data_IF_708539885387
#
_entry.id   IF_708539885387
#
_cell.length_a   1.000
_cell.length_b   1.000
_cell.length_c   1.000
_cell.angle_alpha   90.00
_cell.angle_beta   90.00
_cell.angle_gamma   90.00
#
_symmetry.space_group_name_H-M   'P 1'
#
loop_
_entity.id
_entity.type
_entity.pdbx_description
1 polymer ?
#
# COMPACT_ATOMS: atom_id res chain seq x y z
N UNK A 1 1.23 1.00 -1.14
CA UNK A 1 2.27 0.37 -0.04
C UNK A 1 2.95 1.36 0.22
N UNK A 2 3.47 1.36 1.69
CA UNK A 2 4.74 2.28 1.81
C UNK A 2 5.80 1.58 2.46
N UNK A 3 6.54 1.77 2.82
CA UNK A 3 7.77 1.38 3.51
C UNK A 3 7.49 2.11 5.53
N UNK A 4 8.44 2.06 6.23
CA UNK A 4 8.14 2.12 7.57
C UNK A 4 8.41 3.88 8.01
N UNK A 5 8.89 4.34 7.43
CA UNK A 5 9.08 6.03 6.89
C UNK A 5 7.80 6.76 6.44
N UNK A 6 7.02 5.79 5.89
CA UNK A 6 5.73 6.68 5.09
C UNK A 6 5.94 6.56 3.60
N UNK A 7 7.54 6.20 2.74
CA UNK A 7 7.82 6.07 1.53
C UNK A 7 6.84 5.13 1.02
N UNK A 8 6.35 6.08 0.03
CA UNK A 8 5.26 5.47 -1.44
C UNK A 8 5.80 4.27 -1.77
N UNK A 9 6.26 2.86 -1.65
CA UNK A 9 6.74 1.53 -2.52
C UNK A 9 6.00 1.66 -3.56
N UNK A 10 4.49 1.67 -3.27
CA UNK A 10 3.61 1.23 -4.43
C UNK A 10 2.69 1.79 -4.54
N UNK A 11 1.46 2.79 -5.57
CA UNK A 11 0.51 2.84 -5.69
C UNK A 11 -0.22 2.61 -6.37
N UNK A 12 -1.81 2.56 -5.97
CA UNK A 12 -2.75 1.93 -7.20
C UNK A 12 -4.30 2.93 -7.13
N UNK A 13 -4.97 3.25 -8.03
CA UNK A 13 -6.21 4.44 -7.88
C UNK A 13 -7.29 3.27 -7.99
N UNK A 14 -8.06 3.34 -6.81
CA UNK A 14 -9.56 2.60 -7.01
C UNK A 14 -10.48 3.33 -6.91
N UNK A 15 -11.75 2.78 -7.33
CA UNK A 15 -12.90 3.64 -7.32
C UNK A 15 -13.59 3.57 -5.66
N UNK A 16 -14.28 5.01 -5.35
CA UNK A 16 -14.43 5.16 -4.34
C UNK A 16 -15.14 4.59 -3.26
N UNK A 17 -15.48 3.42 -4.03
CA UNK A 17 -16.34 2.69 -3.32
C UNK A 17 -15.89 0.93 -3.64
N UNK A 18 -14.53 0.35 -3.57
CA UNK A 18 -14.38 -0.64 -3.69
C UNK A 18 -13.44 -1.15 -2.28
N UNK A 19 -13.54 -2.05 -1.76
CA UNK A 19 -13.20 -2.87 -0.43
C UNK A 19 -11.27 -2.74 -0.76
N UNK A 20 -10.43 -2.11 -0.01
CA UNK A 20 -9.11 -2.60 -0.35
C UNK A 20 -8.64 -3.79 -0.46
N UNK A 21 -8.89 -4.41 0.06
CA UNK A 21 -8.45 -6.47 0.01
C UNK A 21 -8.73 -6.46 -1.76
N UNK A 22 -9.41 -6.01 -2.32
CA UNK A 22 -9.70 -5.92 -3.56
C UNK A 22 -8.40 -5.65 -4.51
N UNK A 23 -7.99 -4.42 -4.14
CA UNK A 23 -6.72 -3.81 -4.79
C UNK A 23 -5.24 -4.48 -4.41
N UNK A 24 -5.48 -5.17 -3.29
CA UNK A 24 -4.34 -6.03 -2.38
C UNK A 24 -3.22 -6.40 -3.06
N UNK A 25 -3.42 -7.48 -4.13
CA UNK A 25 -2.63 -8.13 -5.25
C UNK A 25 -2.06 -7.10 -6.25
N UNK A 26 -2.67 -5.88 -6.94
CA UNK A 26 -2.29 -5.38 -7.90
C UNK A 26 -1.70 -4.04 -6.84
N UNK A 27 -1.30 -3.63 -5.46
CA UNK A 27 -0.58 -3.18 -4.96
C UNK A 27 0.56 -3.88 -4.69
N UNK A 28 0.28 -4.83 -4.63
CA UNK A 28 1.73 -6.32 -4.09
C UNK A 28 2.56 -6.23 -5.49
N UNK A 29 1.50 -6.30 -6.65
CA UNK A 29 2.56 -6.64 -8.15
C UNK A 29 3.24 -5.17 -8.66
N UNK A 30 2.68 -4.45 -8.38
CA UNK A 30 3.22 -3.10 -8.48
C UNK A 30 4.01 -2.76 -7.99
N UNK A 31 5.27 -3.64 -7.05
CA UNK A 31 6.15 -3.02 -6.23
C UNK A 31 7.55 -3.63 -7.78
N UNK A 32 7.99 -2.34 -7.84
CA UNK A 32 9.11 -3.09 -8.80
C UNK A 32 10.58 -3.68 -7.82
N UNK A 33 11.15 -4.84 -9.18
CA UNK A 33 12.44 -4.93 -8.15
C UNK A 33 13.19 -4.30 -8.13
N UNK A 34 13.89 -4.22 -6.78
CA UNK A 34 14.73 -2.75 -6.88
C UNK A 34 16.29 -3.89 -6.70
N UNK A 35 17.22 -3.27 -8.04
CA UNK A 35 18.53 -4.22 -8.11
C UNK A 35 19.76 -3.06 -7.19
N UNK A 36 20.69 -3.31 -7.89
CA UNK A 36 21.86 -2.11 -7.52
C UNK A 36 23.22 -2.80 -6.46
N UNK A 37 22.66 -4.33 -5.99
CA UNK A 37 23.60 -4.83 -5.30
C UNK A 37 24.19 -6.46 -6.54
N UNK A 38 25.09 -6.76 -5.85
CA UNK A 38 25.46 -7.99 -6.18
C UNK A 38 24.03 -9.05 -6.24
N UNK A 39 24.03 -10.17 -6.88
CA UNK A 39 23.28 -11.29 -6.86
C UNK A 39 21.55 -10.66 -7.12
N UNK A 40 20.42 -11.23 -7.30
CA UNK A 40 18.89 -11.18 -7.87
C UNK A 40 18.49 -9.71 -7.48
N UNK A 41 17.89 -9.24 -8.45
CA UNK A 41 17.25 -7.91 -7.90
C UNK A 41 16.44 -8.37 -7.11
N UNK A 42 15.47 -7.71 -5.39
CA UNK A 42 15.47 -8.05 -4.63
C UNK A 42 13.43 -7.24 -4.85
N UNK A 43 12.53 -8.37 -5.57
CA UNK A 43 11.11 -7.66 -5.99
C UNK A 43 10.10 -7.48 -4.34
N UNK A 44 10.60 -8.96 -3.15
CA UNK A 44 9.52 -8.94 -2.39
C UNK A 44 9.77 -8.94 -0.88
N UNK A 45 8.88 -7.67 -0.32
CA UNK A 45 9.33 -7.47 1.13
C UNK A 45 9.59 -8.99 2.24
N UNK A 46 10.37 -8.66 3.16
CA UNK A 46 9.95 -9.90 4.23
C UNK A 46 8.89 -10.18 4.72
N UNK A 47 8.08 -8.94 5.16
CA UNK A 47 6.58 -9.33 5.40
C UNK A 47 5.86 -8.48 5.52
N UNK A 48 4.67 -7.92 5.27
CA UNK A 48 3.63 -7.08 5.29
C UNK A 48 2.96 -6.73 6.10
N UNK A 49 2.59 -5.52 6.64
CA UNK A 49 1.52 -5.30 7.66
C UNK A 49 0.40 -4.66 6.66
N UNK A 50 -0.96 -5.44 7.35
CA UNK A 50 -2.16 -4.98 6.27
C UNK A 50 -3.44 -4.85 7.49
N UNK A 51 -4.40 -4.18 7.16
CA UNK A 51 -5.90 -4.38 7.80
C UNK A 51 -6.28 -5.70 8.27
N UNK A 52 -6.64 -5.85 9.55
CA UNK A 52 -7.73 -6.96 9.39
C UNK A 52 -9.08 -6.94 8.78
N UNK A 53 -9.24 -6.52 8.12
CA UNK A 53 -10.21 -6.72 6.91
C UNK A 53 -9.92 -7.37 5.56
N UNK A 54 -8.57 -7.36 5.46
CA UNK A 54 -7.38 -8.39 4.80
C UNK A 54 -7.50 -9.54 5.30
N UNK A 55 -7.62 -10.05 6.35
CA UNK A 55 -7.80 -11.37 6.74
C UNK A 55 -8.84 -12.01 6.06
N UNK A 56 -8.43 -12.39 4.32
CA UNK A 56 -9.10 -13.36 3.73
C UNK A 56 -8.17 -14.20 2.73
N UNK A 57 -8.90 -15.67 2.31
CA UNK A 57 -7.85 -16.24 2.10
C UNK A 57 -7.08 -15.75 0.82
N UNK A 58 -7.79 -15.11 -0.12
CA UNK A 58 -7.17 -14.59 -1.35
C UNK A 58 -5.87 -13.68 -1.07
N UNK A 59 -5.91 -12.91 0.04
CA UNK A 59 -4.77 -12.20 0.62
C UNK A 59 -3.68 -12.97 0.75
N UNK A 60 -3.76 -13.71 1.81
CA UNK A 60 -2.88 -14.45 2.29
C UNK A 60 -2.01 -15.55 1.48
N UNK A 61 -2.95 -16.17 0.81
CA UNK A 61 -2.79 -17.08 -0.49
C UNK A 61 -1.81 -15.85 -1.49
N UNK A 62 -1.91 -14.91 -1.30
CA UNK A 62 -1.44 -13.53 -2.49
C UNK A 62 0.32 -13.80 -1.90
N UNK A 63 0.17 -13.23 -0.41
CA UNK A 63 1.60 -13.04 0.00
C UNK A 63 2.22 -14.80 -0.03
N UNK A 64 1.21 -15.38 0.63
CA UNK A 64 2.48 -16.72 0.68
C UNK A 64 3.22 -17.03 -0.45
N UNK A 65 2.37 -17.02 -2.11
CA UNK A 65 2.83 -17.24 -3.27
C UNK A 65 4.16 -16.50 -3.58
N UNK A 66 4.41 -15.43 -3.13
CA UNK A 66 5.66 -14.30 -3.15
C UNK A 66 6.65 -14.61 -2.22
N UNK A 67 6.48 -15.30 -0.94
CA UNK A 67 7.22 -15.85 -0.01
C UNK A 67 6.98 -14.55 0.90
N UNK A 68 5.85 -13.96 1.20
CA UNK A 68 5.80 -12.58 1.90
C UNK A 68 5.35 -13.01 3.16
N UNK A 69 6.03 -12.89 4.76
CA UNK A 69 5.03 -12.85 6.05
C UNK A 69 3.66 -11.87 6.22
N UNK A 70 2.77 -12.17 6.27
CA UNK A 70 1.73 -11.61 6.82
C UNK A 70 1.84 -11.41 8.19
N UNK A 71 1.77 -10.11 7.93
CA UNK A 71 1.11 -9.52 9.51
C UNK A 71 -0.27 -9.06 9.74
N UNK A 72 -1.00 -9.96 9.47
CA UNK A 72 -2.63 -9.34 9.16
C UNK A 72 -3.47 -10.53 10.57
N UNK A 73 -4.20 -8.78 11.13
CA UNK A 73 -4.65 -9.62 12.46
C UNK A 73 -6.19 -10.74 12.14
N UNK A 74 -6.15 -12.12 12.67
CA UNK A 74 -7.25 -12.72 12.51
C UNK A 74 -8.88 -12.41 12.91
N UNK A 75 -9.24 -12.51 11.77
CA UNK A 75 -10.65 -11.61 11.88
C UNK A 75 -11.49 -12.94 13.17
N UNK A 76 -12.68 -12.08 13.75
CA UNK A 76 -13.40 -13.27 14.78
C UNK A 76 -12.19 -13.00 16.35
N UNK A 77 -10.88 -13.21 15.93
CA UNK A 77 -10.22 -13.87 16.94
C UNK A 77 -9.45 -12.60 17.50
N UNK A 78 -8.59 -12.17 16.59
CA UNK A 78 -7.46 -10.89 17.18
C UNK A 78 -7.98 -9.93 17.91
N UNK A 79 -7.57 -8.97 18.56
CA UNK A 79 -8.02 -7.34 18.97
C UNK A 79 -7.25 -6.53 17.62
N UNK A 80 -8.52 -5.86 17.99
CA UNK A 80 -7.71 -4.28 16.69
C UNK A 80 -6.72 -3.49 17.99
N UNK A 81 -6.61 -3.40 18.55
CA UNK A 81 -5.93 -2.33 18.77
C UNK A 81 -4.52 -2.64 18.86
N UNK A 82 -3.81 -3.36 18.17
CA UNK A 82 -2.33 -3.49 17.87
C UNK A 82 -2.24 -3.04 16.57
N UNK A 83 -3.19 -2.86 15.73
CA UNK A 83 -3.04 -2.35 14.48
C UNK A 83 -2.49 -1.39 14.28
N UNK A 84 -3.39 -0.26 15.18
CA UNK A 84 -2.61 1.42 15.44
C UNK A 84 -1.41 1.49 15.13
N UNK A 85 -0.63 0.51 15.66
CA UNK A 85 0.74 1.12 15.65
C UNK A 85 1.82 0.75 14.26
N UNK A 86 1.08 0.51 13.35
CA UNK A 86 1.67 0.38 12.60
C UNK A 86 0.87 1.08 11.02
N UNK A 87 -0.17 1.33 11.22
CA UNK A 87 -1.70 1.85 10.64
C UNK A 87 -1.25 3.21 10.20
N UNK A 88 -0.83 3.98 11.66
CA UNK A 88 -0.34 5.51 11.36
C UNK A 88 0.66 5.72 10.29
N UNK A 89 1.16 4.87 9.70
CA UNK A 89 2.24 5.58 8.85
C UNK A 89 1.76 5.31 7.44
N UNK A 90 0.70 4.81 7.40
CA UNK A 90 0.35 4.73 6.07
C UNK A 90 -0.81 5.73 6.18
N UNK A 91 -1.21 6.01 7.48
CA UNK A 91 -1.96 7.14 7.72
C UNK A 91 -1.53 8.66 7.53
N UNK A 92 -0.23 8.49 7.74
CA UNK A 92 0.80 10.23 7.50
C UNK A 92 0.89 10.05 6.23
N UNK A 93 1.32 8.68 5.23
CA UNK A 93 1.08 9.37 4.13
C UNK A 93 -0.37 9.75 2.91
N UNK A 94 -0.91 9.37 3.59
CA UNK A 94 -2.24 9.55 3.25
C UNK A 94 -2.37 11.18 3.98
N UNK A 95 -1.99 11.67 4.68
CA UNK A 95 -2.27 13.05 4.71
C UNK A 95 -1.77 13.83 4.16
N UNK A 96 -0.08 13.46 4.07
CA UNK A 96 1.24 14.71 2.95
C UNK A 96 0.16 14.41 1.86
N UNK A 97 -0.64 13.10 1.03
CA UNK A 97 -1.21 13.45 -0.15
C UNK A 97 -2.27 14.83 0.23
N UNK A 98 -2.95 14.31 0.98
CA UNK A 98 -4.13 14.89 1.51
C UNK A 98 -3.22 16.90 1.76
N UNK A 99 -2.27 17.03 1.98
CA UNK A 99 -2.06 18.15 2.35
C UNK A 99 -1.41 19.18 0.69
N UNK A 100 -1.32 18.30 -0.70
CA UNK A 100 -1.31 18.70 -1.80
C UNK A 100 -2.56 18.78 -2.69
N UNK A 101 -3.38 19.74 -1.90
CA UNK A 101 -4.39 20.77 -2.30
C UNK A 101 -5.40 19.46 -3.32
N UNK A 102 -5.15 19.37 -4.69
CA UNK A 102 -5.82 18.65 -5.44
C UNK A 102 -5.99 16.75 -5.78
N UNK A 103 -4.74 16.60 -4.70
CA UNK A 103 -4.82 15.16 -4.16
C UNK A 103 -5.38 14.79 -3.04
N UNK A 104 -6.32 15.90 -2.44
CA UNK A 104 -7.48 15.86 -1.58
C UNK A 104 -8.47 15.52 -1.66
N UNK A 105 -9.16 16.69 -2.74
CA UNK A 105 -10.04 16.81 -3.49
C UNK A 105 -10.00 16.22 -5.00
N UNK A 106 -10.25 15.34 -5.35
CA UNK A 106 -10.20 15.29 -6.65
C UNK A 106 -11.38 15.78 -7.63
N UNK A 107 -10.27 16.93 -8.52
CA UNK A 107 -11.02 17.67 -9.20
C UNK A 107 -11.10 17.12 -10.98
N UNK A 108 -10.00 16.43 -11.11
CA UNK A 108 -9.61 16.10 -12.65
C UNK A 108 -10.75 14.92 -12.96
N UNK A 109 -10.95 15.26 -13.76
CA UNK A 109 -11.87 14.04 -14.65
C UNK A 109 -11.45 13.15 -15.07
N UNK A 110 -9.89 13.45 -15.66
CA UNK A 110 -9.58 12.36 -16.39
C UNK A 110 -8.05 11.69 -15.15
N UNK A 111 -8.20 10.52 -15.22
CA UNK A 111 -7.33 9.45 -14.51
C UNK A 111 -6.52 9.53 -14.53
N UNK A 112 -5.72 9.49 -15.87
CA UNK A 112 -4.30 9.89 -16.29
C UNK A 112 -3.49 11.05 -15.52
N UNK A 113 -4.22 12.29 -15.67
CA UNK A 113 -4.44 13.69 -14.88
C UNK A 113 -4.07 13.19 -13.35
N UNK A 114 -4.54 12.09 -12.99
CA UNK A 114 -5.05 12.58 -11.24
C UNK A 114 -3.48 11.86 -11.05
N UNK A 115 -3.50 10.15 -11.46
CA UNK A 115 -2.29 9.04 -12.04
C UNK A 115 -0.85 10.17 -11.65
N UNK A 116 -0.77 11.47 -12.94
CA UNK A 116 0.65 11.76 -12.81
C UNK A 116 0.38 12.80 -11.41
N UNK A 117 -0.29 13.51 -11.01
CA UNK A 117 -0.32 13.97 -9.72
C UNK A 117 0.03 13.63 -9.00
N UNK A 118 -0.17 12.10 -8.55
CA UNK A 118 -0.01 11.34 -7.65
C UNK A 118 1.28 10.99 -7.96
N UNK A 119 1.76 10.75 -8.99
CA UNK A 119 3.48 10.00 -8.93
C UNK A 119 4.28 11.35 -8.52
N UNK A 120 3.57 12.86 -9.15
CA UNK A 120 4.85 13.51 -8.56
C UNK A 120 4.38 13.72 -7.14
N UNK A 121 2.99 13.89 -6.49
CA UNK A 121 3.59 13.59 -5.43
C UNK A 121 4.28 12.26 -4.57
N UNK A 122 4.33 11.45 -4.79
CA UNK A 122 5.65 10.44 -4.77
C UNK A 122 6.41 10.68 -4.53
N UNK A 123 7.21 11.51 -5.74
CA UNK A 123 8.32 11.68 -6.05
C UNK A 123 8.56 12.74 -4.84
N UNK A 124 8.16 13.70 -4.91
CA UNK A 124 8.37 14.66 -3.40
C UNK A 124 8.44 14.19 -1.95
N UNK A 125 7.98 13.04 -1.56
CA UNK A 125 8.18 12.53 -0.57
C UNK A 125 8.97 11.39 -0.50
N UNK A 126 9.53 10.82 -1.21
CA UNK A 126 10.67 9.81 -1.37
C UNK A 126 11.86 10.70 -1.18
#
# INVERSE_FOLDING_TARGET
MVDRNGVPLAVCVTGANRHDSVAFEEVLDALPAIGGKPGRARRWPGKVHADKADDIDRCRNALKQRGITARIARKGIERNDRLGQHRWVVERTHAWFAAMGKLRIRFERRIDLHLALLSLACSIIC
#
